data_IF_681191961299
#
_entry.id   IF_681191961299
#
_cell.length_a   1.000
_cell.length_b   1.000
_cell.length_c   1.000
_cell.angle_alpha   90.00
_cell.angle_beta   90.00
_cell.angle_gamma   90.00
#
_symmetry.space_group_name_H-M   'P 1'
#
loop_
_entity.id
_entity.type
_entity.pdbx_description
1 polymer ?
#
# COMPACT_ATOMS: atom_id res chain seq x y z
N UNK A 1 10.79 13.50 -28.83
CA UNK A 1 9.40 13.02 -28.33
C UNK A 1 9.48 12.76 -27.03
N UNK A 2 9.04 13.80 -25.99
CA UNK A 2 9.16 13.90 -24.87
C UNK A 2 8.64 13.15 -23.71
N UNK A 3 8.87 12.07 -23.33
CA UNK A 3 7.58 10.88 -22.01
C UNK A 3 7.64 11.23 -20.74
N UNK A 4 6.62 12.31 -19.86
CA UNK A 4 6.82 12.21 -18.70
C UNK A 4 6.48 11.73 -17.67
N UNK A 5 7.39 11.18 -16.53
CA UNK A 5 7.11 11.08 -15.46
C UNK A 5 6.13 9.92 -14.80
N UNK A 6 6.29 9.57 -13.44
CA UNK A 6 6.96 9.98 -12.32
C UNK A 6 6.54 8.38 -11.28
N UNK A 7 7.28 7.71 -10.41
CA UNK A 7 7.46 7.00 -9.73
C UNK A 7 7.12 7.60 -8.38
N UNK A 8 6.42 6.84 -7.17
CA UNK A 8 6.48 6.94 -6.10
C UNK A 8 6.63 6.06 -4.67
N UNK A 9 7.91 6.14 -4.62
CA UNK A 9 8.95 5.32 -3.63
C UNK A 9 8.46 6.13 -2.36
N UNK A 10 7.90 5.51 -1.14
CA UNK A 10 7.44 6.33 -0.34
C UNK A 10 8.42 5.41 1.48
N UNK A 11 9.28 6.06 1.44
CA UNK A 11 9.95 5.66 3.17
C UNK A 11 9.97 7.32 4.08
N UNK A 12 9.03 6.98 4.79
CA UNK A 12 9.09 8.33 5.20
C UNK A 12 7.74 9.00 5.98
N UNK A 13 7.94 8.98 7.28
CA UNK A 13 6.67 9.07 8.01
C UNK A 13 6.46 10.33 9.08
N UNK A 14 4.90 10.27 8.72
CA UNK A 14 4.51 11.88 9.46
C UNK A 14 2.52 11.81 9.46
N UNK A 15 2.05 12.52 10.70
CA UNK A 15 1.11 12.39 11.38
C UNK A 15 -0.46 12.60 10.44
N UNK A 16 -0.12 12.55 9.79
CA UNK A 16 -1.27 12.69 8.61
C UNK A 16 -2.21 11.52 7.76
N UNK A 17 -1.18 10.48 7.78
CA UNK A 17 -1.43 8.93 7.46
C UNK A 17 -2.21 7.80 7.99
N UNK A 18 -3.47 7.51 7.92
CA UNK A 18 -4.27 6.27 8.88
C UNK A 18 -3.48 5.11 7.84
N UNK A 19 -2.65 4.06 9.21
CA UNK A 19 -2.63 2.88 8.42
C UNK A 19 -3.37 1.93 9.62
N UNK A 20 -4.55 1.70 8.74
CA UNK A 20 -5.44 0.25 8.39
C UNK A 20 -4.32 -0.65 9.08
N UNK A 21 -4.35 -1.32 10.37
CA UNK A 21 -3.41 -2.32 11.13
C UNK A 21 -4.76 -3.56 10.17
N UNK A 22 -4.60 -5.26 10.41
CA UNK A 22 -5.20 -6.02 10.02
C UNK A 22 -6.64 -5.79 10.36
N UNK A 23 -7.46 -5.18 11.34
CA UNK A 23 -8.48 -4.90 11.44
C UNK A 23 -9.37 -3.69 10.62
N UNK A 24 -10.50 -4.24 10.40
CA UNK A 24 -11.73 -3.33 9.98
C UNK A 24 -11.95 -2.07 10.43
N UNK A 25 -12.50 -1.13 9.50
CA UNK A 25 -12.15 0.56 10.12
C UNK A 25 -14.04 0.03 10.71
N UNK A 26 -14.09 0.77 11.83
CA UNK A 26 -15.05 1.89 12.22
C UNK A 26 -14.42 2.95 13.43
N UNK A 27 -14.34 4.41 12.98
CA UNK A 27 -14.38 5.45 14.13
C UNK A 27 -14.20 6.71 13.47
N UNK A 28 -15.42 7.45 13.92
CA UNK A 28 -14.99 8.59 13.60
C UNK A 28 -14.47 9.78 14.95
N UNK A 29 -13.39 10.34 14.14
CA UNK A 29 -13.26 11.84 15.07
C UNK A 29 -13.05 12.73 14.09
N UNK A 30 -13.20 14.11 14.20
CA UNK A 30 -13.65 15.11 13.85
C UNK A 30 -12.39 16.20 13.32
N UNK A 31 -11.70 15.92 12.50
CA UNK A 31 -10.83 17.82 11.84
C UNK A 31 -10.48 17.24 10.28
N UNK A 32 -10.93 19.14 9.49
CA UNK A 32 -10.86 18.71 8.38
C UNK A 32 -9.72 19.25 7.48
N UNK A 33 -8.94 17.73 7.72
CA UNK A 33 -8.06 17.62 6.51
C UNK A 33 -7.88 16.56 5.55
N UNK A 34 -7.97 16.51 4.63
CA UNK A 34 -7.84 15.31 3.24
C UNK A 34 -7.13 14.11 4.28
N UNK A 35 -7.57 13.22 4.84
CA UNK A 35 -6.68 12.19 5.82
C UNK A 35 -6.35 11.29 3.89
N UNK A 36 -5.45 11.19 4.03
CA UNK A 36 -5.08 9.80 3.45
C UNK A 36 -5.25 8.33 3.55
N UNK A 37 -6.26 7.75 3.47
CA UNK A 37 -6.10 6.40 3.97
C UNK A 37 -5.10 5.21 3.34
N UNK A 38 -3.95 5.13 3.15
CA UNK A 38 -3.37 4.25 2.78
C UNK A 38 -3.89 3.02 3.33
N UNK A 39 -4.48 2.53 1.89
CA UNK A 39 -5.90 1.25 2.02
C UNK A 39 -5.14 0.08 1.78
N UNK A 40 -4.96 -1.26 2.77
CA UNK A 40 -4.03 -2.02 2.48
C UNK A 40 -4.32 -3.32 2.21
N UNK A 41 -5.62 -3.20 0.99
CA UNK A 41 -6.38 -4.56 0.19
C UNK A 41 -5.34 -4.76 -0.97
N UNK A 42 -5.24 -6.21 -1.18
CA UNK A 42 -4.85 -6.68 -2.23
C UNK A 42 -5.74 -6.43 -3.31
N UNK A 43 -6.54 -6.45 -3.37
CA UNK A 43 -7.63 -6.29 -4.71
C UNK A 43 -8.90 -5.46 -4.53
N UNK A 44 -9.33 -4.75 -5.31
CA UNK A 44 -10.56 -4.28 -5.69
C UNK A 44 -11.14 -5.34 -6.43
N UNK A 45 -12.34 -6.10 -6.24
CA UNK A 45 -13.15 -6.59 -6.71
C UNK A 45 -14.96 -5.63 -6.49
N UNK A 46 -15.37 -5.30 -7.54
CA UNK A 46 -16.49 -4.84 -7.32
C UNK A 46 -17.20 -5.65 -6.67
N UNK A 47 -18.37 -5.52 -5.85
CA UNK A 47 -19.32 -6.45 -5.45
C UNK A 47 -20.20 -6.52 -6.84
N UNK A 48 -20.35 -6.90 -7.48
CA UNK A 48 -21.03 -7.08 -8.99
C UNK A 48 -20.12 -6.52 -10.17
N UNK A 49 -20.02 -7.81 -11.13
CA UNK A 49 -19.46 -7.47 -12.57
C UNK A 49 -18.04 -7.45 -12.61
N UNK A 50 -17.84 -8.50 -13.71
CA UNK A 50 -16.11 -8.78 -14.22
C UNK A 50 -15.49 -7.72 -14.75
N UNK A 51 -15.42 -6.77 -13.65
CA UNK A 51 -13.92 -5.50 -13.84
C UNK A 51 -12.94 -6.03 -14.34
N UNK A 52 -12.40 -5.24 -15.20
CA UNK A 52 -10.91 -5.90 -15.88
C UNK A 52 -10.22 -5.82 -13.96
N UNK A 53 -9.26 -6.84 -13.90
CA UNK A 53 -8.53 -6.69 -12.62
C UNK A 53 -7.43 -5.43 -13.15
N UNK A 54 -7.44 -5.36 -12.11
CA UNK A 54 -6.60 -3.83 -11.82
C UNK A 54 -5.30 -3.80 -12.63
N UNK A 55 -4.54 -3.12 -13.24
CA UNK A 55 -3.64 -3.39 -13.99
C UNK A 55 -2.26 -3.07 -12.69
N UNK A 56 -1.68 -3.57 -12.70
CA UNK A 56 -0.04 -3.13 -11.83
C UNK A 56 -0.01 -2.00 -11.68
N UNK A 57 -0.10 -0.77 -12.32
CA UNK A 57 -0.42 0.40 -12.59
C UNK A 57 -1.71 0.92 -11.78
N UNK A 58 -1.85 1.46 -10.59
CA UNK A 58 -2.98 1.54 -9.95
C UNK A 58 -2.79 3.18 -10.24
N UNK A 59 -4.21 3.96 -10.44
CA UNK A 59 -4.46 5.22 -9.83
C UNK A 59 -5.06 5.35 -9.22
N UNK A 60 -4.67 6.83 -7.71
CA UNK A 60 -4.87 6.98 -6.88
C UNK A 60 -6.93 7.02 -6.74
N UNK A 61 -7.49 6.63 -6.08
CA UNK A 61 -8.81 6.39 -6.23
C UNK A 61 -9.84 6.99 -4.72
N UNK A 62 -10.92 7.00 -5.01
CA UNK A 62 -11.33 8.07 -3.88
C UNK A 62 -12.61 7.37 -3.28
N UNK A 63 -13.07 7.45 -1.85
CA UNK A 63 -14.40 6.64 -1.19
C UNK A 63 -15.00 7.91 -0.31
N UNK A 64 -15.88 7.62 -0.08
CA UNK A 64 -16.51 8.46 1.18
C UNK A 64 -16.69 7.91 2.52
N UNK A 65 -15.75 7.97 4.18
CA UNK A 65 -15.89 7.13 4.77
C UNK A 65 -17.52 7.29 5.83
N UNK A 66 -17.67 6.61 6.60
CA UNK A 66 -18.83 6.17 7.23
C UNK A 66 -19.52 8.11 8.18
N UNK A 67 -19.06 9.03 8.06
CA UNK A 67 -18.81 9.71 8.79
C UNK A 67 -18.82 11.20 7.37
N UNK A 68 -18.75 10.64 6.31
CA UNK A 68 -19.19 11.25 5.16
C UNK A 68 -18.06 12.11 4.57
N UNK A 69 -16.77 11.54 4.81
CA UNK A 69 -15.71 12.44 4.20
C UNK A 69 -15.10 11.66 3.22
N UNK A 70 -14.08 12.67 2.09
CA UNK A 70 -13.40 11.59 1.28
C UNK A 70 -12.34 11.58 1.91
N UNK A 71 -11.63 10.25 1.20
CA UNK A 71 -10.52 9.72 1.41
C UNK A 71 -10.02 9.20 0.21
N UNK A 72 -8.67 8.93 0.39
CA UNK A 72 -8.20 8.71 -1.04
C UNK A 72 -7.13 7.29 -0.64
N UNK A 73 -7.28 6.43 -1.66
CA UNK A 73 -6.76 5.26 -0.85
C UNK A 73 -5.70 4.27 -2.86
N UNK A 74 -4.65 4.21 -1.94
CA UNK A 74 -4.02 3.99 -2.70
C UNK A 74 -3.70 2.40 -2.51
N UNK A 75 -3.08 1.38 -3.80
CA UNK A 75 -3.25 0.34 -3.01
C UNK A 75 -1.79 -0.23 -4.06
N UNK A 76 -1.28 -1.22 -2.63
CA UNK A 76 0.16 -1.86 -2.59
C UNK A 76 0.07 -2.58 -4.26
N UNK A 77 1.41 -2.83 -4.29
CA UNK A 77 1.74 -3.59 -5.70
C UNK A 77 2.21 -4.75 -4.52
N UNK A 78 1.71 -5.90 -4.73
CA UNK A 78 1.82 -7.07 -3.81
C UNK A 78 3.16 -7.26 -4.28
N UNK A 79 2.98 -7.86 -5.67
CA UNK A 79 4.42 -8.64 -6.08
C UNK A 79 5.68 -7.53 -5.90
N UNK A 80 5.92 -6.72 -6.19
CA UNK A 80 7.20 -5.84 -6.37
C UNK A 80 7.20 -5.71 -4.40
N UNK A 81 6.47 -5.69 -3.78
CA UNK A 81 6.66 -5.32 -2.19
C UNK A 81 6.86 -6.55 -1.52
N UNK A 82 6.23 -7.63 -2.06
CA UNK A 82 6.30 -9.34 -1.48
C UNK A 82 7.94 -9.62 -2.31
N UNK A 83 8.34 -8.96 -2.91
CA UNK A 83 9.42 -9.58 -3.50
C UNK A 83 10.68 -9.08 -2.46
N UNK A 84 10.66 -7.29 -2.25
CA UNK A 84 11.40 -7.30 -1.36
C UNK A 84 11.25 -8.00 0.28
N UNK A 85 10.07 -8.11 0.07
CA UNK A 85 9.84 -8.42 2.06
C UNK A 85 10.29 -10.12 2.18
N UNK A 86 10.60 -10.99 1.11
CA UNK A 86 10.67 -12.53 1.05
C UNK A 86 11.71 -13.10 0.12
N UNK A 87 11.34 -12.64 -0.82
CA UNK A 87 12.46 -12.95 -1.82
C UNK A 87 14.20 -12.20 -1.93
N UNK A 88 14.13 -10.89 -1.89
CA UNK A 88 15.25 -10.35 -2.53
C UNK A 88 16.56 -10.47 -0.74
N UNK A 89 16.12 -10.64 0.14
CA UNK A 89 16.99 -11.02 1.30
C UNK A 89 17.70 -12.28 0.86
N UNK A 90 17.80 -13.16 -0.19
CA UNK A 90 18.64 -14.43 -0.33
C UNK A 90 19.58 -13.95 -1.69
N UNK A 91 19.35 -12.64 -2.25
CA UNK A 91 20.02 -12.25 -3.76
C UNK A 91 21.02 -11.63 -3.38
N UNK A 92 21.66 -11.60 -4.26
CA UNK A 92 23.09 -10.16 -4.08
C UNK A 92 22.22 -8.88 -4.47
N UNK A 93 22.64 -8.22 -3.78
CA UNK A 93 21.77 -6.53 -3.50
C UNK A 93 21.80 -6.41 -5.22
N UNK A 94 22.95 -6.02 -6.15
CA UNK A 94 22.85 -5.57 -7.28
C UNK A 94 21.43 -6.64 -8.27
N UNK A 95 22.15 -7.50 -7.94
CA UNK A 95 21.28 -8.56 -8.76
C UNK A 95 19.62 -8.74 -8.39
N UNK A 96 19.21 -8.44 -7.37
CA UNK A 96 17.72 -8.09 -6.91
C UNK A 96 17.00 -6.49 -7.12
N UNK A 97 17.85 -5.53 -7.04
CA UNK A 97 17.93 -4.64 -7.87
C UNK A 97 17.49 -4.39 -8.81
N UNK A 98 18.11 -4.90 -9.84
CA UNK A 98 18.07 -4.80 -11.34
C UNK A 98 16.81 -5.50 -11.56
N UNK A 99 16.70 -6.44 -10.87
CA UNK A 99 15.34 -7.52 -11.27
C UNK A 99 13.99 -6.71 -10.85
N UNK A 100 13.86 -6.27 -9.88
CA UNK A 100 13.13 -5.11 -9.19
C UNK A 100 12.76 -3.60 -10.20
N UNK A 101 14.18 -3.22 -10.65
CA UNK A 101 13.85 -1.91 -11.73
C UNK A 101 13.60 -2.37 -13.41
N UNK A 102 13.79 -3.77 -13.75
CA UNK A 102 13.47 -4.30 -14.67
C UNK A 102 11.49 -4.52 -14.89
N UNK A 103 10.82 -5.09 -13.58
CA UNK A 103 9.87 -4.91 -13.53
C UNK A 103 9.36 -3.98 -13.11
N UNK A 104 9.57 -2.97 -12.64
CA UNK A 104 9.41 -1.47 -12.86
C UNK A 104 8.83 -0.84 -14.22
N UNK A 105 10.27 -0.92 -14.86
CA UNK A 105 9.93 -0.62 -16.45
C UNK A 105 9.10 -1.14 -17.08
N UNK A 106 8.75 -2.51 -16.52
CA UNK A 106 7.92 -3.18 -17.47
C UNK A 106 6.34 -2.85 -17.00
N UNK A 107 6.05 -2.62 -16.14
CA UNK A 107 4.92 -2.01 -15.63
C UNK A 107 4.80 -0.61 -16.15
N UNK A 108 5.90 -0.17 -16.53
CA UNK A 108 5.49 1.73 -16.81
C UNK A 108 5.36 1.56 -18.90
N UNK A 109 6.03 0.26 -19.49
CA UNK A 109 5.92 0.44 -20.52
C UNK A 109 4.40 -0.13 -21.19
N UNK A 110 3.79 -1.03 -20.20
CA UNK A 110 2.22 -2.32 -20.39
C UNK A 110 1.77 -0.97 -19.97
N UNK A 111 1.66 0.20 -18.61
CA UNK A 111 0.70 0.94 -18.54
C UNK A 111 0.40 2.01 -19.82
N UNK A 112 -1.05 2.29 -19.49
CA UNK A 112 -1.94 2.92 -21.05
C UNK A 112 -1.95 3.93 -20.48
N UNK A 113 -1.41 4.46 -19.00
CA UNK A 113 -1.38 5.76 -18.46
C UNK A 113 0.26 6.12 -18.75
N UNK A 114 0.32 7.62 -19.28
CA UNK A 114 1.59 7.89 -19.46
C UNK A 114 2.50 8.26 -18.08
N UNK A 115 1.66 7.99 -17.12
CA UNK A 115 2.36 8.49 -15.60
C UNK A 115 2.00 7.13 -14.71
N UNK A 116 2.05 5.88 -14.38
CA UNK A 116 2.01 5.04 -13.95
C UNK A 116 2.24 5.42 -12.52
N UNK A 117 1.34 5.17 -11.17
CA UNK A 117 1.86 5.13 -9.65
C UNK A 117 1.95 3.49 -9.28
N UNK A 118 3.08 2.95 -8.75
CA UNK A 118 3.45 2.04 -8.16
C UNK A 118 3.65 1.98 -7.18
N UNK A 119 2.94 1.77 -5.83
CA UNK A 119 2.57 2.07 -4.19
C UNK A 119 3.96 0.57 -3.98
N UNK A 120 4.72 0.98 -3.72
CA UNK A 120 5.59 -0.38 -3.28
C UNK A 120 5.72 -0.24 -2.00
N UNK A 121 4.59 -0.94 -0.89
CA UNK A 121 4.12 -0.76 0.86
C UNK A 121 4.82 -2.16 1.43
N UNK A 122 5.82 -2.04 2.41
CA UNK A 122 6.66 -2.67 3.43
C UNK A 122 6.02 -3.32 4.72
N UNK A 123 6.12 -3.57 5.25
CA UNK A 123 5.82 -4.81 6.67
C UNK A 123 6.99 -3.62 7.59
N UNK A 124 7.07 -2.29 8.01
CA UNK A 124 8.19 -2.12 8.81
C UNK A 124 9.13 -2.49 8.78
N UNK A 125 9.68 -3.39 10.01
CA UNK A 125 10.99 -4.07 10.38
C UNK A 125 10.76 -5.68 9.95
N UNK A 126 10.12 -6.08 9.16
CA UNK A 126 9.94 -7.42 8.81
C UNK A 126 10.87 -7.77 7.71
N UNK A 127 11.05 -6.94 6.76
CA UNK A 127 11.39 -7.56 5.91
C UNK A 127 13.33 -7.30 5.99
N UNK A 128 13.52 -6.60 6.76
CA UNK A 128 15.54 -6.06 7.03
C UNK A 128 16.34 -7.00 7.92
N UNK A 129 15.38 -8.02 8.87
CA UNK A 129 15.93 -9.01 9.72
C UNK A 129 16.40 -10.37 8.94
N UNK A 130 16.06 -10.24 7.46
CA UNK A 130 16.09 -11.72 6.69
C UNK A 130 17.93 -11.06 5.82
N UNK A 131 17.80 -9.64 5.67
CA UNK A 131 18.51 -9.08 4.91
C UNK A 131 20.17 -9.59 5.76
N UNK A 132 21.33 -10.22 5.06
CA UNK A 132 22.68 -10.19 6.11
C UNK A 132 23.13 -9.08 6.49
N UNK A 133 22.79 -8.12 5.72
CA UNK A 133 23.27 -6.21 6.41
C UNK A 133 22.27 -5.20 6.56
N UNK A 134 21.32 -5.77 7.49
CA UNK A 134 19.63 -5.32 7.26
C UNK A 134 18.98 -4.70 6.51
N UNK A 135 19.90 -5.24 5.23
CA UNK A 135 19.19 -4.25 4.01
C UNK A 135 19.90 -3.29 3.59
N UNK A 136 20.88 -2.35 4.12
CA UNK A 136 21.98 -1.53 3.92
C UNK A 136 22.33 -1.65 2.23
N UNK A 137 22.74 -2.77 1.68
CA UNK A 137 22.99 -2.87 0.47
C UNK A 137 22.16 -2.76 -0.70
N UNK A 138 20.96 -3.33 -0.47
CA UNK A 138 20.15 -3.44 -1.41
C UNK A 138 19.44 -2.06 -1.43
N UNK A 139 18.72 -1.61 -0.46
CA UNK A 139 18.55 0.15 0.03
C UNK A 139 19.31 0.85 -1.00
N UNK A 140 20.67 1.08 -0.57
CA UNK A 140 21.95 1.54 -1.26
C UNK A 140 21.81 1.25 -3.02
N UNK A 141 22.07 0.40 -2.99
CA UNK A 141 22.02 0.39 -4.47
C UNK A 141 20.70 0.48 -5.13
N UNK A 142 19.26 0.54 -4.75
CA UNK A 142 18.22 0.73 -5.22
C UNK A 142 18.21 1.86 -5.19
N UNK A 143 18.64 2.96 -4.29
CA UNK A 143 18.20 4.69 -4.76
C UNK A 143 19.40 5.23 -5.41
N UNK A 144 20.47 4.64 -5.07
CA UNK A 144 21.40 4.71 -6.43
C UNK A 144 21.26 4.02 -7.68
N UNK A 145 20.10 3.26 -8.22
CA UNK A 145 20.13 3.06 -9.30
C UNK A 145 18.79 4.12 -9.75
N UNK A 146 17.53 4.64 -8.56
CA UNK A 146 16.68 5.39 -9.01
C UNK A 146 17.12 6.66 -9.49
N UNK A 147 18.26 7.49 -8.66
CA UNK A 147 18.63 8.61 -9.04
C UNK A 147 19.08 8.32 -10.75
N UNK A 148 19.88 7.23 -10.87
CA UNK A 148 20.97 7.40 -12.11
C UNK A 148 19.51 7.67 -13.17
N UNK A 149 20.08 9.21 -13.62
CA UNK A 149 19.76 9.52 -15.33
C UNK A 149 20.07 8.77 -16.69
N UNK A 150 19.39 8.04 -17.01
CA UNK A 150 20.28 7.43 -18.26
C UNK A 150 19.10 7.17 -19.15
N UNK A 151 20.18 8.26 -20.42
CA UNK A 151 19.14 8.61 -21.72
C UNK A 151 18.82 7.79 -22.15
N UNK A 152 17.38 7.51 -22.77
CA UNK A 152 16.59 6.21 -23.56
C UNK A 152 16.32 5.42 -23.03
N UNK A 153 15.86 5.86 -21.48
CA UNK A 153 15.79 4.31 -20.61
C UNK A 153 14.28 5.08 -19.97
N UNK A 154 13.53 4.11 -18.95
CA UNK A 154 12.35 4.77 -18.32
C UNK A 154 13.00 5.31 -17.03
N UNK A 155 12.17 6.59 -16.77
CA UNK A 155 13.13 7.30 -15.41
C UNK A 155 11.70 7.31 -14.54
N UNK A 156 12.35 6.91 -13.44
CA UNK A 156 11.71 6.58 -12.17
C UNK A 156 11.76 7.84 -11.22
N UNK A 157 10.41 8.07 -10.88
CA UNK A 157 10.15 8.80 -9.61
C UNK A 157 10.22 8.48 -8.06
N UNK A 158 10.48 9.25 -7.13
CA UNK A 158 9.74 8.82 -5.93
C UNK A 158 9.10 10.14 -5.27
N UNK A 159 8.09 9.80 -4.90
CA UNK A 159 7.27 10.79 -4.54
C UNK A 159 6.98 10.49 -3.16
N UNK A 160 6.47 10.97 -1.91
CA UNK A 160 5.28 10.96 -1.07
C UNK A 160 3.74 10.48 -1.37
N UNK A 161 3.04 9.80 -0.79
CA UNK A 161 1.68 9.82 -0.89
C UNK A 161 0.97 11.41 -0.60
N UNK A 162 1.39 11.66 0.20
CA UNK A 162 0.60 13.40 0.46
C UNK A 162 0.98 14.35 -1.08
N UNK A 163 2.68 14.22 -1.51
CA UNK A 163 2.79 15.06 -2.59
C UNK A 163 1.89 14.65 -3.39
N UNK A 164 2.19 13.45 -4.04
CA UNK A 164 1.28 12.37 -5.12
C UNK A 164 0.12 13.13 -5.35
N UNK A 165 -0.54 12.76 -4.23
CA UNK A 165 -2.39 12.93 -3.78
C UNK A 165 -2.54 14.37 -4.34
N UNK A 166 -1.89 15.23 -3.68
CA UNK A 166 -1.99 16.81 -3.84
C UNK A 166 -1.64 17.51 -4.87
N UNK A 167 -0.86 17.07 -6.08
CA UNK A 167 -0.46 17.43 -7.18
C UNK A 167 -1.43 16.53 -8.44
N UNK A 168 -1.86 15.04 -7.82
CA UNK A 168 -2.53 14.60 -8.89
C UNK A 168 -4.08 13.90 -7.97
N UNK A 169 -4.72 14.50 -7.94
CA UNK A 169 -6.14 13.96 -6.99
C UNK A 169 -6.71 12.90 -7.95
N UNK A 170 -7.23 12.10 -6.64
CA UNK A 170 -8.05 10.99 -7.30
C UNK A 170 -9.18 11.24 -8.10
N UNK A 171 -9.54 10.77 -9.34
CA UNK A 171 -10.16 10.73 -9.83
C UNK A 171 -11.85 10.05 -10.35
N UNK A 172 -11.25 8.89 -10.06
CA UNK A 172 -12.33 7.38 -10.12
C UNK A 172 -12.45 7.34 -8.52
N UNK A 173 -14.02 7.46 -8.45
CA UNK A 173 -14.57 6.94 -7.21
C UNK A 173 -14.79 5.14 -7.32
N UNK A 174 -14.72 4.81 -6.10
CA UNK A 174 -14.73 3.65 -5.40
C UNK A 174 -16.27 3.17 -4.95
N UNK A 175 -16.67 2.35 -5.36
CA UNK A 175 -18.20 2.13 -4.65
C UNK A 175 -18.50 1.30 -3.50
N UNK A 176 -17.11 1.10 -3.70
CA UNK A 176 -17.20 -0.41 -2.08
C UNK A 176 -15.68 -0.72 -2.32
N UNK A 177 -15.72 -1.38 -0.87
CA UNK A 177 -14.19 -1.85 -0.71
C UNK A 177 -14.53 -3.16 -0.36
N UNK A 178 -13.98 -4.39 -0.16
CA UNK A 178 -14.10 -5.99 -0.05
C UNK A 178 -13.25 -5.75 1.39
N UNK A 179 -14.20 -6.00 2.47
CA UNK A 179 -13.24 -6.29 3.74
C UNK A 179 -12.49 -7.74 3.73
N UNK A 180 -11.11 -7.46 4.00
CA UNK A 180 -10.41 -8.30 3.88
C UNK A 180 -8.95 -7.83 4.66
N UNK A 181 -8.10 -8.72 4.66
CA UNK A 181 -6.61 -8.54 4.93
C UNK A 181 -5.92 -8.18 3.36
N UNK A 182 -4.53 -7.75 3.57
CA UNK A 182 -3.45 -7.86 2.74
C UNK A 182 -3.24 -9.38 2.57
N UNK A 183 -2.91 -9.96 3.75
CA UNK A 183 -2.58 -12.21 3.92
C UNK A 183 -4.36 -12.02 3.19
N UNK A 184 -4.02 -12.75 1.75
CA UNK A 184 -5.29 -13.94 1.46
C UNK A 184 -6.33 -13.05 1.51
N UNK A 185 -6.33 -11.82 1.60
CA UNK A 185 -7.79 -10.78 1.20
C UNK A 185 -9.01 -11.12 1.80
N UNK A 186 -8.89 -12.22 3.28
CA UNK A 186 -9.86 -12.66 4.24
C UNK A 186 -9.31 -12.14 5.83
N UNK A 187 -9.80 -12.18 6.69
CA UNK A 187 -9.56 -11.79 7.78
C UNK A 187 -9.38 -13.12 8.18
N UNK A 188 -9.04 -14.34 7.81
CA UNK A 188 -9.10 -15.99 8.82
C UNK A 188 -7.54 -15.61 9.89
N UNK A 189 -6.42 -15.41 9.55
CA UNK A 189 -5.46 -14.95 10.02
C UNK A 189 -6.18 -14.49 11.87
N UNK A 190 -7.17 -14.03 11.90
CA UNK A 190 -7.45 -13.11 13.30
C UNK A 190 -8.82 -13.60 13.64
N UNK A 191 -9.41 -14.50 13.09
CA UNK A 191 -10.50 -15.27 13.26
C UNK A 191 -11.05 -16.86 12.95
N UNK A 192 -10.82 -17.39 13.28
CA UNK A 192 -11.72 -18.54 13.27
C UNK A 192 -11.36 -19.98 13.73
N UNK A 193 -10.07 -19.72 14.26
CA UNK A 193 -10.02 -20.48 15.26
C UNK A 193 -10.38 -20.40 17.07
N UNK A 194 -10.67 -21.63 17.00
CA UNK A 194 -11.49 -21.20 18.61
C UNK A 194 -10.63 -20.05 19.92
N UNK A 195 -9.25 -20.47 19.70
CA UNK A 195 -8.66 -19.36 20.07
C UNK A 195 -9.07 -17.46 20.07
N UNK A 196 -8.98 -17.76 18.86
CA UNK A 196 -9.09 -16.64 18.45
C UNK A 196 -10.61 -16.20 18.41
N UNK A 197 -11.70 -17.19 18.44
CA UNK A 197 -12.66 -16.66 18.52
C UNK A 197 -13.04 -16.04 20.75
N UNK A 198 -12.59 -16.96 20.91
CA UNK A 198 -12.27 -16.68 22.96
C UNK A 198 -12.15 -15.45 23.04
N UNK A 199 -10.80 -14.88 22.78
CA UNK A 199 -9.74 -13.68 22.49
C UNK A 199 -10.94 -12.67 22.01
N UNK A 200 -11.81 -12.74 21.22
CA UNK A 200 -12.86 -11.82 20.37
C UNK A 200 -13.76 -11.54 21.16
N UNK A 201 -14.51 -12.76 21.87
CA UNK A 201 -15.66 -12.27 22.96
C UNK A 201 -14.87 -12.18 24.40
N UNK A 202 -13.98 -12.39 24.62
CA UNK A 202 -13.28 -11.77 25.75
C UNK A 202 -13.15 -10.21 25.54
N UNK A 203 -13.06 -9.56 24.69
CA UNK A 203 -12.72 -8.72 23.94
C UNK A 203 -13.80 -7.39 23.84
N UNK A 204 -14.71 -8.43 23.44
CA UNK A 204 -16.20 -7.50 23.41
C UNK A 204 -17.32 -7.15 25.22
N UNK A 205 -16.67 -8.30 25.53
CA UNK A 205 -17.51 -8.48 27.14
C UNK A 205 -16.36 -7.37 28.14
N UNK A 206 -15.44 -6.89 27.80
CA UNK A 206 -14.36 -6.14 28.65
C UNK A 206 -14.81 -4.75 28.04
N UNK A 207 -15.14 -4.55 26.35
CA UNK A 207 -15.18 -3.12 26.41
C UNK A 207 -17.06 -3.26 26.93
N UNK A 208 -17.62 -3.89 26.49
CA UNK A 208 -18.99 -3.68 27.58
C UNK A 208 -19.40 -2.97 28.61
N UNK A 209 -18.17 -3.87 29.55
CA UNK A 209 -17.71 -3.61 30.88
C UNK A 209 -17.41 -1.95 30.83
N UNK A 210 -16.42 -1.72 30.29
CA UNK A 210 -15.91 -0.34 30.76
C UNK A 210 -16.98 0.52 30.01
N UNK A 211 -17.82 0.25 28.82
CA UNK A 211 -18.85 1.55 28.35
C UNK A 211 -19.71 1.83 29.75
N UNK A 212 -20.04 0.55 30.22
CA UNK A 212 -20.99 0.73 31.47
C UNK A 212 -20.31 1.69 32.95
N UNK A 213 -19.47 1.77 33.24
CA UNK A 213 -18.62 2.24 34.04
C UNK A 213 -18.52 3.59 33.59
N UNK A 214 -18.03 4.05 32.22
CA UNK A 214 -18.53 5.31 31.70
C UNK A 214 -19.66 6.12 31.68
N UNK A 215 -20.60 5.68 32.37
CA UNK A 215 -22.14 6.23 32.30
C UNK A 215 -22.47 6.19 33.57
#
# INVERSE_FOLDING_TARGET
>A
MSIRRTLACSFGWRSNSIRQFSGSDRSGSGHPKARCALSWYPCWRSSGSDGPRPTRASLPRRSRNGIGREVAFLFRDRELSDAIGFTYARNEPHAAVDDFIARLAAIAERSPEARPLVPVILDGENPWEHYPDGGEGFLRALYTTLIADKPGQVRFHSVTPQHELAEHPPRTRLDGIHTGSWINADLRIWIGHPEDNDAWERLERTRGFLQREQQ
#
